data_IF_032693421611
#
_entry.id   IF_032693421611
#
_cell.length_a   1.000
_cell.length_b   1.000
_cell.length_c   1.000
_cell.angle_alpha   90.00
_cell.angle_beta   90.00
_cell.angle_gamma   90.00
#
_symmetry.space_group_name_H-M   'P 1'
#
loop_
_entity.id
_entity.type
_entity.pdbx_description
1 polymer ?
#
# COMPACT_ATOMS: atom_id res chain seq x y z
N UNK A 1 34.31 -69.91 10.03
CA UNK A 1 34.52 -69.53 8.95
C UNK A 1 33.36 -69.11 8.11
N UNK A 2 32.46 -67.74 8.15
CA UNK A 2 31.35 -67.97 7.72
C UNK A 2 31.45 -66.95 6.10
N UNK A 3 31.14 -68.25 4.94
CA UNK A 3 31.85 -67.21 3.74
C UNK A 3 30.61 -65.81 3.45
N UNK A 4 30.94 -64.73 3.23
CA UNK A 4 30.42 -63.51 2.70
C UNK A 4 30.26 -63.77 1.11
N UNK A 5 28.55 -64.34 0.89
CA UNK A 5 28.40 -63.70 -0.56
C UNK A 5 28.82 -62.56 -1.45
N UNK A 6 29.63 -62.33 -2.27
CA UNK A 6 29.86 -61.21 -2.65
C UNK A 6 28.74 -60.78 -4.08
N UNK A 7 28.50 -59.81 -3.92
CA UNK A 7 27.09 -59.29 -5.01
C UNK A 7 27.22 -59.56 -5.93
N UNK A 8 26.29 -60.15 -6.97
CA UNK A 8 26.41 -60.58 -8.03
C UNK A 8 26.30 -59.24 -9.20
N UNK A 9 26.80 -59.40 -10.43
CA UNK A 9 26.85 -57.95 -11.11
C UNK A 9 25.40 -57.38 -11.93
N UNK A 10 24.35 -58.35 -11.26
CA UNK A 10 22.96 -58.31 -11.69
C UNK A 10 22.37 -57.11 -10.80
N UNK A 11 22.78 -57.56 -9.58
CA UNK A 11 22.28 -56.90 -8.41
C UNK A 11 22.76 -55.55 -7.94
N UNK A 12 24.50 -55.28 -8.69
CA UNK A 12 25.15 -54.17 -8.75
C UNK A 12 24.07 -52.90 -9.44
N UNK A 13 23.73 -54.24 -10.64
CA UNK A 13 23.15 -52.84 -11.69
C UNK A 13 21.72 -52.60 -11.42
N UNK A 14 21.01 -53.47 -10.67
CA UNK A 14 19.43 -53.26 -10.27
C UNK A 14 19.58 -52.29 -9.31
N UNK A 15 20.68 -52.35 -8.42
CA UNK A 15 20.95 -51.09 -7.48
C UNK A 15 20.87 -49.62 -7.73
N UNK A 16 22.07 -49.73 -8.82
CA UNK A 16 21.88 -48.63 -9.62
C UNK A 16 21.07 -47.98 -9.93
N UNK A 17 20.26 -48.78 -10.65
CA UNK A 17 19.13 -48.09 -11.10
C UNK A 17 18.33 -47.48 -10.19
N UNK A 18 17.72 -48.23 -9.25
CA UNK A 18 16.68 -48.31 -8.13
C UNK A 18 17.19 -46.96 -7.58
N UNK A 19 18.34 -46.59 -7.38
CA UNK A 19 19.02 -45.42 -7.03
C UNK A 19 19.33 -44.05 -7.64
N UNK A 20 19.13 -44.85 -8.83
CA UNK A 20 18.79 -43.43 -10.30
C UNK A 20 17.78 -42.88 -10.31
N UNK A 21 16.58 -43.79 -9.96
CA UNK A 21 15.17 -43.21 -9.85
C UNK A 21 14.99 -42.84 -8.87
N UNK A 22 15.62 -43.20 -7.76
CA UNK A 22 15.65 -42.72 -6.49
C UNK A 22 15.63 -41.12 -6.34
N UNK A 23 16.70 -41.56 -6.80
CA UNK A 23 17.67 -39.54 -6.85
C UNK A 23 16.72 -38.65 -7.80
N UNK A 24 16.21 -39.53 -8.84
CA UNK A 24 15.60 -38.13 -9.72
C UNK A 24 13.87 -37.76 -9.41
N UNK A 25 13.68 -39.13 -8.74
CA UNK A 25 12.34 -38.69 -7.97
C UNK A 25 12.37 -37.35 -6.64
N UNK A 26 13.39 -37.91 -5.80
CA UNK A 26 13.90 -36.72 -4.97
C UNK A 26 14.14 -35.29 -5.62
N UNK A 27 15.01 -35.58 -6.29
CA UNK A 27 15.20 -34.21 -6.92
C UNK A 27 14.07 -33.11 -7.91
N UNK A 28 12.70 -33.89 -8.10
CA UNK A 28 11.83 -33.30 -8.63
C UNK A 28 10.85 -32.94 -7.54
N UNK A 29 10.74 -33.36 -6.61
CA UNK A 29 10.37 -33.00 -5.45
C UNK A 29 11.29 -31.77 -4.83
N UNK A 30 12.16 -31.76 -4.47
CA UNK A 30 13.23 -30.56 -3.79
C UNK A 30 12.92 -29.48 -4.97
N UNK A 31 12.80 -29.34 -6.20
CA UNK A 31 12.45 -28.36 -7.02
C UNK A 31 11.38 -27.95 -7.20
N UNK A 32 10.02 -29.04 -6.51
CA UNK A 32 8.67 -28.14 -6.57
C UNK A 32 8.40 -27.73 -4.88
N UNK A 33 9.17 -28.85 -4.33
CA UNK A 33 9.35 -27.81 -2.76
C UNK A 33 9.56 -26.21 -2.70
N UNK A 34 11.09 -26.25 -3.59
CA UNK A 34 11.45 -24.84 -3.30
C UNK A 34 10.64 -23.59 -4.13
N UNK A 35 9.84 -24.37 -5.12
CA UNK A 35 9.53 -22.92 -6.17
C UNK A 35 7.99 -23.17 -5.27
N UNK A 36 7.07 -23.63 -4.67
CA UNK A 36 6.03 -23.29 -4.14
C UNK A 36 6.58 -22.53 -2.69
N UNK A 37 7.77 -22.67 -2.15
CA UNK A 37 8.38 -22.04 -0.93
C UNK A 37 8.51 -20.31 -1.16
N UNK A 38 9.32 -19.88 -2.11
CA UNK A 38 9.26 -19.14 -3.23
C UNK A 38 8.31 -18.13 -3.35
N UNK A 39 6.95 -18.64 -3.83
CA UNK A 39 5.81 -18.46 -4.30
C UNK A 39 5.47 -18.24 -3.13
N UNK A 40 5.40 -18.96 -1.97
CA UNK A 40 4.37 -18.96 -0.54
C UNK A 40 5.05 -17.57 0.00
N UNK A 41 6.33 -17.43 -0.39
CA UNK A 41 6.97 -16.24 1.14
C UNK A 41 6.40 -15.32 -0.10
N UNK A 42 6.93 -14.64 -1.20
CA UNK A 42 6.76 -13.20 -2.09
C UNK A 42 5.09 -13.06 -1.57
N UNK A 43 4.43 -13.85 -1.76
CA UNK A 43 2.55 -13.49 -1.68
C UNK A 43 2.36 -13.39 0.09
N UNK A 44 2.90 -13.78 0.96
CA UNK A 44 3.41 -13.43 2.06
C UNK A 44 3.73 -11.97 2.65
N UNK A 45 4.65 -11.57 1.99
CA UNK A 45 5.56 -10.30 1.88
C UNK A 45 4.80 -9.49 1.21
N UNK A 46 4.09 -9.59 0.26
CA UNK A 46 2.78 -8.84 -0.45
C UNK A 46 1.87 -8.30 0.22
N UNK A 47 1.47 -9.46 0.64
CA UNK A 47 0.31 -9.32 2.22
C UNK A 47 0.19 -8.61 2.94
N UNK A 48 1.59 -8.99 3.80
CA UNK A 48 2.23 -8.58 5.04
C UNK A 48 2.21 -6.99 4.59
N UNK A 49 2.76 -6.51 3.66
CA UNK A 49 3.09 -4.86 3.22
C UNK A 49 1.70 -4.32 3.18
N UNK A 50 0.99 -4.82 2.05
CA UNK A 50 -0.78 -4.72 2.12
C UNK A 50 -1.61 -4.50 2.84
N UNK A 51 -1.16 -5.42 4.42
CA UNK A 51 -2.32 -5.05 5.52
C UNK A 51 -1.76 -4.10 6.18
N UNK A 52 -0.51 -3.78 6.44
CA UNK A 52 0.48 -3.19 6.97
C UNK A 52 -0.17 -1.71 6.38
N UNK A 53 0.17 -1.43 4.89
CA UNK A 53 -0.18 0.27 4.22
C UNK A 53 -1.91 0.41 4.74
N UNK A 54 -2.96 -0.56 4.57
CA UNK A 54 -4.22 -0.40 5.06
C UNK A 54 -4.01 -0.45 6.86
N UNK A 55 -3.26 -0.68 7.47
CA UNK A 55 -3.25 -0.49 8.97
C UNK A 55 -3.29 0.72 9.40
N UNK A 56 -1.99 1.49 8.83
CA UNK A 56 -1.70 2.83 8.53
C UNK A 56 -2.80 3.90 7.73
N UNK A 57 -3.15 3.75 6.52
CA UNK A 57 -4.58 4.24 6.04
C UNK A 57 -5.56 4.16 6.91
N UNK A 58 -6.00 3.00 7.52
CA UNK A 58 -6.99 3.31 8.67
C UNK A 58 -6.96 3.99 9.93
N UNK A 59 -5.79 4.08 10.66
CA UNK A 59 -5.36 4.09 11.82
C UNK A 59 -5.20 6.61 11.21
N UNK A 60 -4.48 6.67 10.53
CA UNK A 60 -5.07 8.24 9.71
C UNK A 60 -5.94 8.43 9.73
N UNK A 61 -6.74 7.86 8.87
CA UNK A 61 -7.90 8.60 8.32
C UNK A 61 -8.81 8.34 9.22
N UNK A 62 -8.60 7.77 10.62
CA UNK A 62 -10.09 7.31 11.89
C UNK A 62 -9.65 8.56 12.50
N UNK A 63 -8.43 9.82 12.41
CA UNK A 63 -8.24 10.67 12.90
C UNK A 63 -8.91 11.99 11.94
N UNK A 64 -8.72 12.09 10.49
CA UNK A 64 -8.84 12.98 9.61
C UNK A 64 -10.11 13.74 10.14
N UNK A 65 -9.80 15.04 9.89
CA UNK A 65 -10.69 16.17 10.21
C UNK A 65 -11.13 17.30 8.73
N UNK A 66 -10.47 16.36 7.71
CA UNK A 66 -11.16 17.24 6.55
C UNK A 66 -10.12 16.37 5.42
N UNK A 67 -10.54 16.08 4.14
CA UNK A 67 -10.48 16.16 2.96
C UNK A 67 -9.84 16.52 1.99
N UNK A 68 -9.15 17.09 1.40
CA UNK A 68 -8.77 17.86 0.64
C UNK A 68 -8.70 17.19 -0.69
N UNK A 69 -7.73 15.72 -0.88
CA UNK A 69 -8.22 15.61 -2.15
C UNK A 69 -8.40 13.74 -2.03
N UNK A 70 -8.80 13.11 -3.25
CA UNK A 70 -9.85 13.31 -3.80
C UNK A 70 -11.17 14.70 -3.62
N UNK A 71 -11.43 15.41 -4.66
CA UNK A 71 -13.03 16.29 -4.24
C UNK A 71 -13.85 14.82 -4.29
N UNK A 72 -14.72 15.75 -3.42
CA UNK A 72 -16.39 14.85 -2.63
C UNK A 72 -16.64 14.34 -4.25
N UNK A 73 -17.17 12.68 -4.78
CA UNK A 73 -17.54 12.19 -5.59
C UNK A 73 -16.26 11.57 -6.52
N UNK A 74 -15.17 12.30 -6.36
CA UNK A 74 -14.35 12.18 -7.10
C UNK A 74 -13.21 10.79 -6.76
N UNK A 75 -12.30 10.50 -8.15
CA UNK A 75 -11.42 8.62 -7.16
C UNK A 75 -10.05 9.74 -7.89
N UNK A 76 -9.03 9.23 -7.04
CA UNK A 76 -7.64 9.26 -7.51
C UNK A 76 -6.92 7.97 -6.99
N UNK A 77 -5.17 8.80 -7.33
CA UNK A 77 -4.43 7.64 -6.90
C UNK A 77 -3.63 8.50 -5.96
N UNK A 78 -4.24 9.14 -5.49
CA UNK A 78 -3.71 10.33 -4.67
C UNK A 78 -4.75 10.71 -3.52
N UNK A 79 -4.32 10.75 -1.92
CA UNK A 79 -5.49 10.93 -0.91
C UNK A 79 -4.56 12.01 -0.19
N UNK A 80 -5.21 12.83 -0.17
CA UNK A 80 -4.82 14.20 0.57
C UNK A 80 -5.81 14.75 2.33
N UNK A 81 -5.83 14.79 3.24
CA UNK A 81 -6.10 15.26 4.13
C UNK A 81 -5.44 15.50 5.27
N UNK A 82 -6.21 16.25 6.35
CA UNK A 82 -5.76 16.72 7.32
C UNK A 82 -6.63 16.26 8.82
N UNK A 83 -5.84 16.09 9.89
CA UNK A 83 -6.30 15.83 11.22
C UNK A 83 -6.03 17.16 12.21
N UNK A 84 -6.76 17.11 13.34
CA UNK A 84 -7.04 18.19 14.10
C UNK A 84 -7.07 19.53 13.78
N UNK A 85 -7.78 19.91 12.33
CA UNK A 85 -8.08 21.06 11.75
C UNK A 85 -9.58 21.32 12.11
N UNK A 86 -9.90 22.67 12.20
CA UNK A 86 -10.96 22.75 12.64
C UNK A 86 -11.74 22.58 10.94
N UNK A 87 -13.41 22.43 11.13
CA UNK A 87 -14.05 22.54 10.35
C UNK A 87 -14.61 23.67 9.32
N UNK A 88 -14.38 25.06 9.84
CA UNK A 88 -14.78 26.18 9.55
C UNK A 88 -13.59 26.62 8.66
N UNK A 89 -12.78 26.16 7.98
CA UNK A 89 -11.77 26.55 7.11
C UNK A 89 -11.99 25.49 5.43
N UNK A 90 -12.80 27.07 5.19
CA UNK A 90 -12.80 26.77 3.61
C UNK A 90 -11.55 26.75 2.72
N UNK A 91 -11.45 25.96 1.97
CA UNK A 91 -10.31 26.00 0.84
C UNK A 91 -10.75 27.86 0.49
N UNK A 92 -9.41 28.60 0.22
CA UNK A 92 -9.15 29.75 -0.58
C UNK A 92 -9.50 30.62 0.07
N UNK A 93 -10.08 30.54 1.63
CA UNK A 93 -10.48 31.71 2.71
C UNK A 93 -9.10 32.30 3.46
N UNK A 94 -8.39 33.27 2.79
CA UNK A 94 -7.04 33.92 3.69
C UNK A 94 -7.57 34.26 4.94
N UNK A 95 -8.89 34.79 5.13
CA UNK A 95 -9.03 34.96 6.68
C UNK A 95 -9.25 34.19 7.73
N UNK A 96 -9.70 32.82 7.29
CA UNK A 96 -10.08 32.08 8.19
C UNK A 96 -9.19 31.68 9.47
N UNK A 97 -9.88 31.23 9.84
CA UNK A 97 -9.23 31.24 12.13
C UNK A 97 -9.15 29.36 11.66
N UNK A 98 -7.45 29.03 11.92
CA UNK A 98 -7.61 27.33 12.29
C UNK A 98 -7.99 27.08 13.34
N UNK A 99 -9.54 26.41 13.84
CA UNK A 99 -9.81 26.03 15.00
C UNK A 99 -8.99 24.77 15.44
N UNK A 100 -8.14 24.45 16.26
CA UNK A 100 -7.84 23.56 16.78
C UNK A 100 -8.87 22.51 17.63
N UNK A 101 -9.11 21.40 17.44
CA UNK A 101 -10.02 20.76 18.08
C UNK A 101 -9.60 19.99 18.74
N UNK A 102 -8.19 19.68 19.34
CA UNK A 102 -7.31 18.88 20.48
C UNK A 102 -6.25 19.72 20.21
N UNK A 103 -5.66 19.76 22.00
CA UNK A 103 -4.02 20.12 22.16
C UNK A 103 -3.07 19.42 21.37
N UNK A 104 -3.32 18.53 20.35
CA UNK A 104 -2.63 18.03 19.33
C UNK A 104 -2.36 18.65 18.54
N UNK A 105 -1.05 18.30 17.54
CA UNK A 105 -0.81 20.19 16.51
C UNK A 105 -1.52 18.89 15.17
N UNK A 106 -2.15 19.68 14.56
CA UNK A 106 -2.41 19.73 13.54
C UNK A 106 -1.46 19.00 12.38
N UNK A 107 -1.66 18.55 11.81
CA UNK A 107 -0.96 17.44 10.66
C UNK A 107 -1.83 16.96 9.78
N UNK A 108 -0.94 17.24 8.68
CA UNK A 108 -1.48 17.11 6.95
C UNK A 108 -0.68 15.50 6.71
N UNK A 109 -1.21 14.60 5.85
CA UNK A 109 -1.75 13.64 5.36
C UNK A 109 -1.64 13.32 3.98
N UNK A 110 -0.98 12.47 3.49
CA UNK A 110 -0.21 12.60 1.63
C UNK A 110 -0.47 11.21 1.51
N UNK A 111 -1.18 10.08 0.82
CA UNK A 111 -1.20 8.79 0.15
C UNK A 111 -0.85 9.15 -1.29
N UNK A 112 0.46 8.79 -1.38
CA UNK A 112 0.32 8.53 -3.21
C UNK A 112 0.99 7.27 -3.99
N UNK A 113 0.80 7.24 -5.00
CA UNK A 113 1.36 5.98 -5.86
C UNK A 113 2.55 6.72 -7.12
N UNK A 114 3.48 6.48 -6.76
CA UNK A 114 4.58 7.09 -7.62
C UNK A 114 5.82 5.73 -8.34
N UNK A 115 6.22 5.77 -9.37
CA UNK A 115 7.14 5.44 -10.31
C UNK A 115 7.81 4.87 -8.90
N UNK A 116 8.72 3.81 -8.78
CA UNK A 116 10.25 3.47 -7.94
C UNK A 116 11.14 3.52 -9.17
N UNK A 117 12.32 4.25 -8.84
CA UNK A 117 13.21 5.64 -9.56
C UNK A 117 14.03 4.40 -9.56
N UNK A 118 14.55 3.16 -8.56
CA UNK A 118 15.37 2.67 -8.14
C UNK A 118 15.73 2.17 -9.37
N UNK A 119 17.61 1.98 -9.58
CA UNK A 119 17.70 1.50 -10.63
C UNK A 119 17.26 -0.05 -11.03
N UNK A 120 17.02 -0.91 -11.87
CA UNK A 120 16.37 -2.30 -12.01
C UNK A 120 15.04 -2.41 -11.72
N UNK A 121 14.13 -1.46 -11.03
CA UNK A 121 12.67 -1.46 -10.79
C UNK A 121 12.16 -0.64 -11.90
N UNK A 122 12.37 -0.34 -13.17
CA UNK A 122 11.60 -0.05 -14.00
C UNK A 122 10.18 0.01 -13.99
N UNK A 123 9.43 0.26 -13.97
CA UNK A 123 7.98 0.03 -13.81
C UNK A 123 7.21 -0.74 -12.84
N UNK A 124 7.80 -0.62 -11.57
CA UNK A 124 7.20 -0.85 -10.70
C UNK A 124 6.88 0.79 -9.68
N UNK A 125 5.35 0.79 -9.28
CA UNK A 125 5.03 1.89 -8.72
C UNK A 125 5.19 1.59 -6.72
N UNK A 126 5.20 2.18 -6.45
CA UNK A 126 5.06 2.26 -5.05
C UNK A 126 4.02 3.31 -4.26
N UNK A 127 3.84 3.08 -3.15
CA UNK A 127 2.90 3.49 -2.31
C UNK A 127 3.45 4.15 -1.12
N UNK A 128 3.63 5.14 -1.03
CA UNK A 128 4.34 6.26 0.14
C UNK A 128 3.12 7.11 0.72
N UNK A 129 3.65 7.35 1.91
CA UNK A 129 2.95 7.78 3.19
C UNK A 129 3.80 9.16 3.44
N UNK A 130 3.17 10.42 3.02
CA UNK A 130 3.86 11.45 3.53
C UNK A 130 3.00 12.53 4.63
N UNK A 131 3.57 12.99 5.82
CA UNK A 131 3.13 13.73 6.44
C UNK A 131 4.17 14.22 7.44
N UNK A 132 3.49 15.85 7.32
CA UNK A 132 4.16 16.89 8.72
C UNK A 132 3.32 17.60 9.19
N UNK A 133 3.82 18.53 10.05
CA UNK A 133 2.93 19.19 11.10
C UNK A 133 2.13 20.81 9.93
N UNK A 134 1.18 21.20 9.95
CA UNK A 134 0.46 22.29 9.60
C UNK A 134 1.12 23.21 10.73
N UNK A 135 2.55 24.08 9.74
CA UNK A 135 2.80 26.07 10.78
C UNK A 135 1.76 26.20 11.49
N UNK A 136 2.32 26.75 12.86
CA UNK A 136 1.38 27.54 13.37
C UNK A 136 0.12 27.43 13.88
N UNK A 137 0.38 26.11 14.07
CA UNK A 137 -0.86 25.05 14.80
C UNK A 137 -1.47 24.99 16.36
N UNK A 138 -0.36 25.61 17.11
CA UNK A 138 -0.58 25.00 18.30
C UNK A 138 -1.35 26.04 19.56
N UNK A 139 -1.59 27.13 19.47
CA UNK A 139 -2.60 28.01 20.26
C UNK A 139 -3.61 28.88 19.47
N UNK A 140 -4.78 27.97 20.13
CA UNK A 140 -6.18 28.99 19.56
C UNK A 140 -6.54 29.40 18.01
N UNK A 141 -7.49 30.39 18.07
CA UNK A 141 -7.57 30.91 16.77
C UNK A 141 -6.17 31.65 15.91
N UNK A 142 -5.95 30.66 14.81
CA UNK A 142 -5.13 31.56 14.22
C UNK A 142 -5.52 32.44 12.98
N UNK A 143 -5.10 33.69 12.97
CA UNK A 143 -4.78 34.70 12.31
C UNK A 143 -4.75 34.19 10.60
N UNK A 144 -4.60 33.53 10.33
CA UNK A 144 -4.17 33.04 8.66
C UNK A 144 -3.69 31.75 8.79
N UNK A 145 -4.61 31.15 7.62
CA UNK A 145 -3.71 29.45 7.33
C UNK A 145 -2.42 30.12 7.11
N UNK A 146 -1.59 29.82 6.77
CA UNK A 146 -0.30 30.01 5.86
C UNK A 146 -0.81 29.91 4.56
N UNK A 147 -0.09 30.85 3.30
CA UNK A 147 -0.18 30.92 1.92
C UNK A 147 -0.13 29.64 1.27
N UNK A 148 0.62 29.14 2.26
CA UNK A 148 0.94 27.39 1.80
C UNK A 148 -0.13 26.57 2.18
N UNK A 149 -0.88 26.58 2.59
CA UNK A 149 -2.06 25.71 2.82
C UNK A 149 -3.33 25.81 2.98
N UNK A 150 -3.97 26.09 1.57
CA UNK A 150 -5.10 26.54 1.16
C UNK A 150 -5.77 25.47 0.16
N UNK A 151 -5.47 23.96 0.75
CA UNK A 151 -5.95 23.16 0.23
C UNK A 151 -6.03 22.37 -0.88
N UNK A 152 -5.65 23.16 -1.91
CA UNK A 152 -5.51 23.19 -3.54
C UNK A 152 -4.66 23.08 -4.59
N UNK A 153 -4.39 22.33 -4.54
CA UNK A 153 -2.86 21.97 -5.11
C UNK A 153 -1.73 22.62 -4.46
N UNK A 154 -0.90 23.18 -4.16
CA UNK A 154 0.54 23.61 -4.13
C UNK A 154 0.99 24.12 -3.42
N UNK A 155 -0.06 24.29 -2.25
CA UNK A 155 0.66 25.02 -1.25
C UNK A 155 0.53 24.19 0.47
N UNK A 156 0.91 23.05 0.41
CA UNK A 156 1.15 22.03 2.06
C UNK A 156 1.48 21.07 1.64
N UNK A 157 0.88 20.09 0.47
CA UNK A 157 0.97 19.05 0.09
C UNK A 157 2.44 19.11 -0.18
N UNK A 158 3.36 18.16 -0.40
CA UNK A 158 4.46 17.95 -1.51
C UNK A 158 3.62 17.77 -2.51
N UNK A 159 4.31 18.69 -3.39
CA UNK A 159 3.71 18.25 -5.08
C UNK A 159 5.02 16.75 -5.83
N UNK A 160 6.23 16.28 -4.95
CA UNK A 160 6.38 15.00 -5.22
C UNK A 160 5.85 13.90 -4.78
N UNK A 161 5.97 13.11 -5.03
CA UNK A 161 5.34 11.66 -4.40
C UNK A 161 6.80 10.77 -3.76
N UNK A 162 6.93 10.63 -3.03
CA UNK A 162 8.15 9.77 -2.94
C UNK A 162 9.32 10.34 -1.93
N UNK A 163 10.32 9.12 -1.81
CA UNK A 163 11.97 10.09 -0.78
C UNK A 163 12.26 10.98 -1.77
N UNK A 164 12.54 12.09 -0.97
CA UNK A 164 12.84 13.97 -1.60
C UNK A 164 11.00 14.72 -1.93
N UNK A 165 10.37 14.35 -1.61
CA UNK A 165 9.22 14.80 -1.23
C UNK A 165 9.35 15.14 0.34
N UNK A 166 8.38 16.65 0.52
CA UNK A 166 8.37 16.96 1.47
C UNK A 166 7.99 16.50 3.13
N UNK A 167 8.20 16.53 4.34
CA UNK A 167 7.51 16.48 5.34
C UNK A 167 8.37 14.78 5.23
N UNK A 168 7.87 13.72 6.44
CA UNK A 168 8.13 12.58 7.03
C UNK A 168 7.98 11.08 5.90
N UNK A 169 8.44 10.87 5.26
CA UNK A 169 8.09 10.30 3.58
C UNK A 169 8.19 8.91 4.41
N UNK A 170 7.59 7.99 4.24
CA UNK A 170 7.53 6.34 4.54
C UNK A 170 6.77 5.32 3.09
N UNK A 171 7.66 4.45 2.77
CA UNK A 171 7.49 3.14 1.86
C UNK A 171 6.72 2.86 2.70
N UNK A 172 5.17 2.29 2.08
CA UNK A 172 4.06 1.51 2.98
C UNK A 172 4.27 0.16 1.72
N UNK A 173 3.97 0.16 0.62
CA UNK A 173 3.56 -0.78 0.04
C UNK A 173 4.19 -0.67 -1.90
N UNK A 174 5.24 -1.87 -1.71
CA UNK A 174 5.87 -2.09 -3.22
C UNK A 174 4.88 -2.93 -4.31
N UNK A 175 5.16 -2.25 -5.90
CA UNK A 175 4.63 -3.18 -6.50
C UNK A 175 2.92 -2.96 -6.59
N UNK A 176 2.76 -1.63 -6.91
CA UNK A 176 1.43 -1.39 -6.79
C UNK A 176 1.01 -1.09 -7.87
N UNK A 177 -0.18 -1.50 -8.26
CA UNK A 177 -0.94 -1.54 -9.74
C UNK A 177 -1.82 -0.97 -9.86
N UNK A 178 -2.48 -0.10 -10.44
CA UNK A 178 -3.84 0.23 -10.49
C UNK A 178 -4.83 -0.63 -10.83
N UNK A 179 -6.07 -0.66 -9.66
CA UNK A 179 -6.81 -1.32 -9.59
C UNK A 179 -7.81 -1.09 -11.02
N UNK A 180 -8.29 -2.68 -11.29
CA UNK A 180 -9.23 -2.42 -12.76
C UNK A 180 -10.29 -1.48 -12.79
N UNK A 181 -10.26 -0.67 -13.89
CA UNK A 181 -11.51 0.19 -14.07
C UNK A 181 -12.55 -0.22 -13.61
N UNK A 182 -13.56 0.27 -13.82
CA UNK A 182 -13.41 2.27 -13.30
C UNK A 182 -12.59 1.94 -11.93
N UNK A 183 -12.23 1.67 -11.20
CA UNK A 183 -11.78 1.92 -9.66
C UNK A 183 -10.02 2.57 -9.99
N UNK A 184 -10.12 3.59 -8.57
CA UNK A 184 -8.52 3.98 -8.26
C UNK A 184 -8.41 3.50 -7.30
N UNK A 185 -7.36 4.22 -6.62
CA UNK A 185 -7.20 3.92 -5.53
C UNK A 185 -7.70 4.06 -4.29
N UNK A 186 -8.20 5.96 -4.79
CA UNK A 186 -9.00 6.09 -3.26
C UNK A 186 -10.16 6.39 -3.76
N UNK A 187 -11.52 6.85 -3.63
CA UNK A 187 -12.18 7.29 -3.85
C UNK A 187 -12.72 7.84 -2.82
N UNK A 188 -13.61 9.43 -2.60
CA UNK A 188 -13.87 9.66 -1.68
C UNK A 188 -15.56 9.88 -2.04
N UNK A 189 -16.44 9.18 -1.13
CA UNK A 189 -18.17 9.14 -1.05
C UNK A 189 -18.62 9.29 -0.20
N UNK A 190 -20.04 9.34 0.13
CA UNK A 190 -20.85 8.89 0.91
C UNK A 190 -20.98 7.13 0.91
N UNK A 191 -20.98 6.57 2.14
CA UNK A 191 -21.56 5.32 2.03
C UNK A 191 -22.61 5.14 3.36
N UNK A 192 -23.79 4.50 2.52
CA UNK A 192 -24.73 4.57 3.72
C UNK A 192 -24.59 3.50 4.72
N UNK A 193 -24.37 4.06 5.70
CA UNK A 193 -24.21 2.92 7.26
C UNK A 193 -25.54 1.78 7.34
N UNK A 194 -26.74 2.33 7.24
CA UNK A 194 -28.22 1.87 7.55
C UNK A 194 -28.95 2.01 6.51
N UNK A 195 -28.85 2.64 5.26
CA UNK A 195 -29.73 2.00 4.24
C UNK A 195 -30.08 3.94 4.50
N UNK A 196 -30.37 4.56 5.55
CA UNK A 196 -30.70 5.75 5.75
C UNK A 196 -29.68 7.24 6.33
N UNK A 197 -28.75 6.78 6.85
CA UNK A 197 -27.85 8.02 7.17
C UNK A 197 -26.41 7.77 6.11
N UNK A 198 -26.03 9.01 5.37
CA UNK A 198 -25.04 8.45 4.85
C UNK A 198 -23.77 9.35 5.24
N UNK A 199 -22.74 8.46 5.25
CA UNK A 199 -21.52 9.62 6.08
C UNK A 199 -20.06 9.52 5.27
N UNK A 200 -19.71 10.37 5.41
CA UNK A 200 -18.74 10.36 4.08
C UNK A 200 -17.22 9.51 4.46
N UNK A 201 -17.06 8.41 3.25
CA UNK A 201 -15.97 7.34 3.37
C UNK A 201 -15.57 7.35 2.30
N UNK A 202 -14.36 7.22 2.69
CA UNK A 202 -13.17 6.90 1.54
C UNK A 202 -12.96 5.55 1.32
N UNK A 203 -13.61 5.06 -0.06
CA UNK A 203 -13.14 3.36 -0.50
C UNK A 203 -11.59 3.65 -0.54
N UNK A 204 -10.57 2.73 -0.20
CA UNK A 204 -9.42 2.41 -0.68
C UNK A 204 -9.03 1.03 -1.58
N UNK A 205 -9.46 0.81 -2.53
CA UNK A 205 -8.69 -0.07 -3.33
C UNK A 205 -7.20 -0.15 -3.73
N UNK A 206 -6.64 -1.11 -3.19
CA UNK A 206 -4.90 -1.32 -3.41
C UNK A 206 -5.08 -2.61 -3.79
N UNK A 207 -4.32 -3.25 -5.07
CA UNK A 207 -3.53 -3.89 -6.22
C UNK A 207 -2.53 -3.80 -5.74
N UNK A 208 -1.30 -5.13 -5.83
CA UNK A 208 0.00 -5.38 -5.66
C UNK A 208 0.11 -6.31 -6.74
N UNK A 209 0.85 -6.29 -7.67
CA UNK A 209 1.15 -7.39 -8.60
C UNK A 209 3.00 -7.43 -8.92
N UNK A 210 3.22 -8.43 -8.44
CA UNK A 210 4.79 -8.98 -8.77
C UNK A 210 4.66 -9.38 -10.10
N UNK A 211 5.67 -9.13 -11.12
CA UNK A 211 5.92 -9.77 -12.22
C UNK A 211 6.74 -10.52 -11.95
N UNK A 212 7.03 -11.98 -12.58
CA UNK A 212 7.65 -12.95 -12.35
C UNK A 212 9.39 -12.01 -13.39
N UNK A 213 10.57 -12.26 -12.91
CA UNK A 213 11.34 -11.64 -13.85
C UNK A 213 11.59 -12.79 -14.69
N UNK A 214 11.51 -13.63 -14.31
CA UNK A 214 11.62 -15.13 -15.63
C UNK A 214 10.69 -16.15 -16.05
N UNK A 215 10.10 -15.52 -17.61
CA UNK A 215 8.91 -16.05 -17.74
C UNK A 215 8.97 -17.25 -18.64
N UNK A 216 10.26 -17.25 -19.13
CA UNK A 216 10.95 -18.62 -20.08
C UNK A 216 9.93 -19.93 -19.85
N UNK A 217 10.19 -20.62 -20.75
CA UNK A 217 9.82 -22.03 -20.91
C UNK A 217 10.49 -23.26 -19.89
N UNK A 218 9.69 -23.52 -18.72
CA UNK A 218 10.66 -23.94 -17.98
C UNK A 218 10.94 -23.09 -16.59
N UNK A 219 10.75 -21.93 -16.35
CA UNK A 219 10.57 -21.03 -15.22
C UNK A 219 9.26 -21.46 -14.70
N UNK A 220 9.85 -21.46 -13.41
CA UNK A 220 9.01 -21.86 -12.37
C UNK A 220 8.64 -20.78 -11.36
N UNK A 221 8.65 -19.29 -11.73
CA UNK A 221 7.89 -18.11 -11.13
C UNK A 221 6.66 -17.99 -11.64
N UNK A 222 5.73 -17.67 -10.86
CA UNK A 222 4.64 -17.79 -11.51
C UNK A 222 4.52 -15.84 -10.93
N UNK A 223 3.56 -15.05 -11.29
CA UNK A 223 3.60 -13.89 -10.95
C UNK A 223 2.15 -13.86 -9.77
N UNK A 224 2.14 -12.98 -8.86
CA UNK A 224 1.51 -12.56 -7.51
C UNK A 224 0.52 -11.67 -8.07
N UNK A 225 -0.47 -11.96 -7.84
CA UNK A 225 -1.51 -10.88 -7.84
C UNK A 225 -2.20 -10.25 -6.49
N UNK A 226 -2.44 -10.10 -5.58
CA UNK A 226 -3.03 -9.60 -4.37
C UNK A 226 -4.08 -8.11 -4.08
N UNK A 227 -4.93 -8.30 -3.90
CA UNK A 227 -5.77 -7.06 -4.03
C UNK A 227 -6.62 -6.95 -2.94
N UNK A 228 -6.33 -5.77 -1.99
CA UNK A 228 -7.36 -5.37 -1.40
C UNK A 228 -8.34 -4.21 -1.20
N UNK A 229 -9.78 -4.36 -0.78
CA UNK A 229 -10.68 -3.20 -1.06
C UNK A 229 -11.17 -3.32 0.64
N UNK A 230 -11.49 -1.87 1.23
CA UNK A 230 -11.65 -1.39 2.37
C UNK A 230 -12.20 -0.14 1.80
N UNK A 231 -13.49 0.04 3.42
CA UNK A 231 -14.49 1.27 3.13
C UNK A 231 -14.46 1.73 4.25
N UNK A 232 -13.58 3.11 4.63
CA UNK A 232 -13.46 3.98 5.96
C UNK A 232 -14.49 4.92 5.82
N UNK A 233 -15.13 4.90 6.92
CA UNK A 233 -15.81 5.97 7.67
C UNK A 233 -15.18 7.22 8.37
N UNK A 234 -15.56 8.22 7.80
CA UNK A 234 -15.11 9.23 8.70
C UNK A 234 -15.80 10.24 9.63
N UNK A 235 -15.90 10.39 10.49
CA UNK A 235 -16.67 10.50 11.91
C UNK A 235 -16.80 12.17 11.74
N UNK A 236 -15.34 12.70 11.21
CA UNK A 236 -15.39 14.29 11.89
C UNK A 236 -15.21 15.54 10.47
N UNK A 237 -15.62 14.39 9.67
CA UNK A 237 -15.58 15.64 8.16
C UNK A 237 -16.68 16.56 8.26
N UNK A 238 -15.89 17.76 8.03
CA UNK A 238 -16.66 19.04 7.79
C UNK A 238 -16.93 18.87 5.73
N UNK A 239 -17.77 18.78 5.52
CA UNK A 239 -19.22 18.32 4.57
C UNK A 239 -18.97 20.17 4.20
N UNK A 240 -18.40 19.71 2.24
CA UNK A 240 -18.84 21.42 1.80
C UNK A 240 -19.95 21.50 1.88
#
# INVERSE_FOLDING_TARGET
MTYRKGFTMAELILAIFIFGFMSMSLATIYATANRHMFQNYRRNIIKTNADFAMKVLHNTLSTATRIDFPAYGAAADTLRFASNVSQGLQAGNASGCYRISTPDEARWHQFCVAPDNTPGNAGVNNLYYHTGTIPGGNAGCMVAAPATWNGTGASGYPAFCGFGGGGTVTLLMQYVVPPPAPRSQFTFSRAALDGVREVPSVRISLRSFWVAANRGFGSNQRDVDFSLDSLITINRTSQP
#
